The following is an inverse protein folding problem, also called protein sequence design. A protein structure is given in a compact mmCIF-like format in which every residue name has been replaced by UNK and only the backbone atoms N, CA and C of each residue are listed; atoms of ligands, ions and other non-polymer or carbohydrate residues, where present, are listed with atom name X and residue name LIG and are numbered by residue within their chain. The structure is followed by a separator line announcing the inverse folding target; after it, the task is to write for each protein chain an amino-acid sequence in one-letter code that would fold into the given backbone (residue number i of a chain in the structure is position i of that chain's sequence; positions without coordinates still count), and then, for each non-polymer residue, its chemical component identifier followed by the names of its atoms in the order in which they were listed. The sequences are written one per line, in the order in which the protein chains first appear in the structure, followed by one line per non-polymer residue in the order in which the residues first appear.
data_IF_548482503765
#
_entry.id   IF_548482503765
#
_cell.length_a   1.000
_cell.length_b   1.000
_cell.length_c   1.000
_cell.angle_alpha   90.00
_cell.angle_beta   90.00
_cell.angle_gamma   90.00
#
_symmetry.space_group_name_H-M   'P 1'
#
loop_
_entity.id
_entity.type
_entity.pdbx_description
1 polymer ?
#
# COMPACT_ATOMS: atom_id res chain seq x y z
N UNK A 1 14.71 10.69 -12.05
CA UNK A 1 14.80 10.41 -10.93
C UNK A 1 15.36 11.62 -10.21
N UNK A 2 14.59 12.69 -9.67
CA UNK A 2 15.44 14.01 -9.00
C UNK A 2 16.33 13.49 -7.34
N UNK A 3 17.72 13.47 -8.06
CA UNK A 3 18.30 13.02 -6.48
C UNK A 3 17.84 13.05 -4.97
N UNK A 4 17.29 14.45 -5.28
CA UNK A 4 16.94 14.83 -4.05
C UNK A 4 15.59 14.70 -3.24
N UNK A 5 14.80 13.87 -4.18
CA UNK A 5 13.31 13.97 -3.50
C UNK A 5 14.00 11.97 -3.18
N UNK A 6 14.76 11.34 -3.96
CA UNK A 6 15.31 9.86 -3.28
C UNK A 6 15.64 10.37 -2.21
N UNK A 7 16.80 10.68 -2.03
CA UNK A 7 17.31 10.51 -0.94
C UNK A 7 16.73 11.10 0.32
N UNK A 8 15.44 11.99 0.34
CA UNK A 8 14.37 12.68 1.01
C UNK A 8 13.45 11.13 1.67
N UNK A 9 13.20 10.32 0.56
CA UNK A 9 12.43 9.66 1.05
C UNK A 9 13.24 8.04 1.49
N UNK A 10 14.39 8.16 1.23
CA UNK A 10 15.28 7.13 1.57
C UNK A 10 15.70 7.32 3.56
N UNK A 11 16.07 9.09 3.60
CA UNK A 11 16.09 9.12 4.88
C UNK A 11 15.16 9.15 5.85
N UNK A 12 13.62 9.51 4.95
CA UNK A 12 12.61 8.98 5.70
C UNK A 12 11.80 7.93 5.81
N UNK A 13 12.62 7.03 5.13
CA UNK A 13 12.10 5.45 4.89
C UNK A 13 11.39 4.80 6.52
N UNK A 14 11.87 5.45 7.90
CA UNK A 14 11.76 4.75 8.85
C UNK A 14 10.26 5.86 9.25
N UNK A 15 9.74 7.09 8.80
CA UNK A 15 8.94 7.68 9.11
C UNK A 15 7.68 7.09 8.33
N UNK A 16 8.09 6.70 6.75
CA UNK A 16 7.30 6.25 6.02
C UNK A 16 6.61 4.91 6.08
N UNK A 17 7.55 4.13 6.83
CA UNK A 17 7.16 2.58 7.46
C UNK A 17 6.41 3.21 8.77
N UNK A 18 6.61 3.77 9.52
CA UNK A 18 5.84 3.80 10.47
C UNK A 18 4.04 4.60 10.65
N UNK A 19 4.03 5.36 9.56
CA UNK A 19 2.79 6.12 8.60
C UNK A 19 1.94 4.95 8.09
N UNK A 20 3.07 3.98 7.26
CA UNK A 20 1.94 3.02 6.55
C UNK A 20 1.97 1.79 7.33
N UNK A 21 2.30 1.57 8.83
CA UNK A 21 1.76 0.92 9.67
C UNK A 21 0.55 1.49 10.92
N UNK A 22 0.31 3.20 10.80
CA UNK A 22 -0.44 3.70 11.15
C UNK A 22 -1.55 3.33 10.70
N UNK A 23 -1.53 3.69 9.02
CA UNK A 23 -2.56 3.78 8.47
C UNK A 23 -3.08 2.15 8.41
N UNK A 24 -2.77 0.97 8.17
CA UNK A 24 -2.82 -0.16 8.10
C UNK A 24 -3.70 -0.35 9.66
N UNK A 25 -3.58 0.17 11.06
CA UNK A 25 -3.59 0.10 11.88
C UNK A 25 -5.18 0.36 12.69
N UNK A 26 -5.74 2.07 12.03
CA UNK A 26 -6.44 2.93 11.87
C UNK A 26 -7.73 2.10 10.94
N UNK A 27 -6.98 1.78 9.95
CA UNK A 27 -7.89 1.01 8.60
C UNK A 27 -8.67 -0.38 9.21
N UNK A 28 -7.79 -1.03 10.27
CA UNK A 28 -7.92 -2.30 11.17
C UNK A 28 -9.40 -2.10 12.13
N UNK A 29 -8.96 -0.99 12.62
CA UNK A 29 -9.80 -0.62 13.53
C UNK A 29 -11.59 -0.04 13.37
N UNK A 30 -11.31 0.91 12.24
CA UNK A 30 -12.62 0.91 11.91
C UNK A 30 -13.18 0.12 11.00
N UNK A 31 -13.05 -0.65 10.50
CA UNK A 31 -13.80 -2.16 10.28
C UNK A 31 -14.15 -2.92 11.35
N UNK A 32 -13.17 -3.00 12.47
CA UNK A 32 -13.65 -3.74 13.80
C UNK A 32 -14.81 -2.93 14.54
N UNK A 33 -14.67 -1.84 14.28
CA UNK A 33 -15.41 -1.06 15.24
C UNK A 33 -17.33 -1.02 14.28
N UNK A 34 -17.33 -1.65 13.00
CA UNK A 34 -18.22 -2.03 12.25
C UNK A 34 -18.83 -0.03 11.68
N UNK A 35 -17.71 0.84 11.56
CA UNK A 35 -17.67 1.82 10.78
C UNK A 35 -17.44 2.20 9.79
N UNK A 36 -16.93 0.79 9.36
CA UNK A 36 -16.37 0.55 7.77
C UNK A 36 -17.20 -0.46 7.11
N UNK A 37 -17.82 -0.70 5.99
CA UNK A 37 -18.54 -2.44 5.38
C UNK A 37 -16.86 -3.35 5.48
N UNK A 38 -17.32 -4.68 5.50
CA UNK A 38 -16.63 -5.70 5.52
C UNK A 38 -16.14 -5.56 4.35
N UNK A 39 -14.78 -5.81 3.75
CA UNK A 39 -14.32 -6.02 2.05
C UNK A 39 -13.19 -6.84 2.45
N UNK A 40 -12.98 -7.74 1.43
CA UNK A 40 -12.11 -8.69 1.52
C UNK A 40 -11.15 -8.69 0.93
N UNK A 41 -10.75 -7.54 -0.29
CA UNK A 41 -9.72 -7.15 -0.45
C UNK A 41 -9.33 -6.07 -0.09
N UNK A 42 -10.04 -5.20 0.44
CA UNK A 42 -9.73 -4.34 1.74
C UNK A 42 -8.44 -4.94 2.06
N UNK A 43 -9.01 -5.93 3.47
CA UNK A 43 -8.26 -6.35 4.75
C UNK A 43 -7.37 -6.73 3.97
N UNK A 44 -6.99 -7.85 3.00
CA UNK A 44 -5.76 -8.12 2.14
C UNK A 44 -4.53 -6.95 1.85
N UNK A 45 -5.32 -6.08 1.63
CA UNK A 45 -4.48 -4.32 1.21
C UNK A 45 -3.66 -4.34 2.38
N UNK A 46 -4.55 -3.67 3.24
CA UNK A 46 -4.27 -3.34 4.45
C UNK A 46 -3.30 -3.88 5.16
N UNK A 47 -3.70 -5.19 5.31
CA UNK A 47 -2.49 -6.04 5.84
C UNK A 47 -1.13 -6.05 5.32
N UNK A 48 -0.98 -5.49 4.20
CA UNK A 48 -0.10 -6.39 2.96
C UNK A 48 0.88 -4.73 3.81
N UNK A 49 0.05 -3.18 3.54
CA UNK A 49 0.48 -2.16 3.51
C UNK A 49 1.37 -1.78 4.84
N UNK A 50 0.85 -2.54 5.76
CA UNK A 50 1.39 -3.09 7.21
C UNK A 50 2.51 -3.76 7.53
N UNK A 51 2.73 -5.21 6.76
CA UNK A 51 4.01 -5.97 6.99
C UNK A 51 4.87 -5.33 6.16
N UNK A 52 4.76 -4.33 4.90
CA UNK A 52 5.22 -3.79 4.02
C UNK A 52 5.87 -2.38 4.75
N UNK A 53 4.94 -1.54 5.40
CA UNK A 53 5.77 -0.82 6.34
C UNK A 53 6.75 -1.35 7.42
N UNK A 54 6.26 -2.82 8.32
CA UNK A 54 7.28 -2.79 9.16
C UNK A 54 8.74 -2.98 8.40
N UNK A 55 8.45 -3.81 7.45
CA UNK A 55 9.79 -4.18 6.51
C UNK A 55 10.47 -3.12 6.27
N UNK A 56 10.30 -1.94 5.82
CA UNK A 56 10.74 -0.71 5.98
C UNK A 56 11.54 -0.02 7.75
N UNK A 57 10.82 -0.47 8.79
CA UNK A 57 11.83 -0.47 10.01
C UNK A 57 12.92 -1.29 10.30
N UNK A 58 13.08 -2.49 9.56
CA UNK A 58 14.08 -3.17 9.92
C UNK A 58 15.52 -2.60 9.43
N UNK A 59 16.50 -2.64 10.51
CA UNK A 59 17.59 -2.34 10.52
C UNK A 59 18.32 -2.62 9.18
N UNK A 60 18.63 -3.67 8.41
CA UNK A 60 18.71 -4.06 7.16
C UNK A 60 18.02 -4.00 5.78
N UNK A 61 16.92 -3.26 5.80
CA UNK A 61 15.82 -3.37 4.86
C UNK A 61 16.04 -3.78 3.44
N UNK A 62 17.28 -4.22 3.19
CA UNK A 62 18.31 -4.80 2.30
C UNK A 62 18.45 -6.12 1.94
N UNK A 63 18.08 -6.79 3.65
CA UNK A 63 18.66 -8.10 3.70
C UNK A 63 17.99 -9.36 2.90
N UNK A 64 18.83 -9.95 2.23
CA UNK A 64 17.75 -10.63 0.99
C UNK A 64 16.59 -11.72 1.59
N UNK A 65 16.17 -12.15 2.78
CA UNK A 65 14.81 -12.66 3.16
C UNK A 65 13.76 -11.66 3.61
N UNK A 66 14.39 -10.39 3.61
CA UNK A 66 13.19 -9.27 3.95
C UNK A 66 13.11 -9.06 2.12
N UNK A 67 13.84 -8.60 1.29
CA UNK A 67 13.35 -8.49 -0.17
C UNK A 67 12.73 -9.73 -0.56
N UNK A 68 13.13 -10.34 -0.65
CA UNK A 68 12.21 -11.64 -0.99
C UNK A 68 10.55 -11.70 0.02
N UNK A 69 10.83 -11.84 1.14
CA UNK A 69 9.41 -11.43 1.84
C UNK A 69 8.55 -10.62 1.39
N UNK A 70 9.48 -9.45 1.45
CA UNK A 70 8.47 -8.03 1.01
C UNK A 70 7.86 -8.18 -0.75
N UNK A 71 8.64 -8.66 -1.05
CA UNK A 71 8.09 -8.88 -3.04
C UNK A 71 7.01 -10.00 -2.63
N UNK A 72 7.43 -11.04 -2.10
CA UNK A 72 6.03 -11.70 -2.47
C UNK A 72 5.01 -11.62 -1.96
N UNK A 73 4.78 -10.57 -0.73
CA UNK A 73 3.56 -9.90 -0.07
C UNK A 73 3.19 -8.67 -1.04
N UNK A 74 4.34 -8.09 -1.44
CA UNK A 74 3.64 -6.75 -2.39
C UNK A 74 3.19 -6.75 -3.98
N UNK A 75 3.83 -8.16 -4.31
CA UNK A 75 3.03 -9.07 -5.56
C UNK A 75 2.27 -9.31 -5.48
N UNK A 76 1.36 -10.40 -4.37
CA UNK A 76 -0.13 -10.54 -4.22
C UNK A 76 -1.02 -9.30 -3.71
N UNK A 77 -0.54 -8.07 -2.49
CA UNK A 77 -1.01 -7.40 -2.46
C UNK A 77 -1.16 -6.20 -3.99
N UNK A 78 -0.41 -6.09 -4.80
CA UNK A 78 -0.52 -5.23 -5.79
C UNK A 78 -1.54 -6.01 -6.90
N UNK A 79 -1.92 -7.85 -7.18
CA UNK A 79 -2.32 -8.20 -7.56
C UNK A 79 -3.78 -8.17 -7.37
N UNK A 80 -3.75 -8.03 -5.87
CA UNK A 80 -5.42 -7.94 -4.99
C UNK A 80 -6.25 -6.58 -5.48
N UNK A 81 -5.18 -5.23 -5.39
CA UNK A 81 -5.40 -3.73 -5.43
C UNK A 81 -6.26 -3.91 -6.82
N UNK A 82 -4.97 -4.28 -8.03
CA UNK A 82 -5.11 -4.45 -9.11
C UNK A 82 -6.46 -4.76 -10.01
N UNK A 83 -6.88 -6.32 -9.33
CA UNK A 83 -8.15 -6.50 -9.38
C UNK A 83 -9.43 -5.64 -9.29
N UNK A 84 -9.37 -5.86 -8.07
CA UNK A 84 -10.28 -4.53 -6.99
C UNK A 84 -11.15 -3.34 -8.07
N UNK A 85 -9.43 -2.36 -8.50
CA UNK A 85 -9.44 -1.76 -9.22
C UNK A 85 -10.48 -1.70 -10.24
N UNK A 86 -9.65 -2.75 -11.16
CA UNK A 86 -10.18 -3.28 -12.18
C UNK A 86 -11.81 -3.77 -12.44
N UNK A 87 -12.10 -4.49 -11.35
CA UNK A 87 -13.54 -4.42 -11.13
C UNK A 87 -14.33 -3.38 -11.24
N UNK A 88 -13.88 -2.16 -10.77
CA UNK A 88 -14.36 -0.64 -10.77
C UNK A 88 -14.40 -0.20 -11.92
N UNK A 89 -13.35 -0.42 -13.08
CA UNK A 89 -13.49 -0.03 -13.95
C UNK A 89 -14.43 -0.58 -15.13
N UNK A 90 -14.82 -1.73 -14.56
CA UNK A 90 -15.59 -2.51 -15.54
C UNK A 90 -17.01 -2.34 -15.15
N UNK A 91 -17.24 -1.96 -13.97
CA UNK A 91 -18.58 -0.99 -13.40
C UNK A 91 -18.35 -0.05 -14.19
N UNK A 92 -17.64 1.05 -14.51
CA UNK A 92 -18.12 2.78 -14.87
C UNK A 92 -18.49 1.98 -16.41
N UNK A 93 -17.63 1.21 -17.28
CA UNK A 93 -17.72 0.75 -18.52
C UNK A 93 -19.04 -0.21 -19.35
N UNK A 94 -19.94 -0.48 -17.81
CA UNK A 94 -21.08 -0.88 -17.99
C UNK A 94 -22.57 -0.36 -17.29
N UNK A 95 -21.68 1.19 -17.13
CA UNK A 95 -22.71 2.11 -16.86
C UNK A 95 -23.54 2.05 -15.70
N UNK A 96 -22.66 0.79 -14.49
CA UNK A 96 -23.44 0.38 -13.56
C UNK A 96 -22.99 0.72 -12.06
N UNK A 97 -21.35 1.83 -12.18
CA UNK A 97 -20.62 2.52 -11.09
C UNK A 97 -21.66 3.48 -10.36
N UNK A 98 -21.96 3.47 -9.15
CA UNK A 98 -22.33 4.30 -8.02
C UNK A 98 -21.32 4.11 -7.32
N UNK A 99 -21.20 5.62 -6.96
CA UNK A 99 -20.21 6.28 -5.68
C UNK A 99 -20.38 6.11 -4.44
N UNK A 100 -22.19 5.74 -4.41
CA UNK A 100 -22.69 5.60 -3.25
C UNK A 100 -22.76 7.09 -2.06
N UNK A 101 -23.43 6.85 -1.20
CA UNK A 101 -23.53 8.47 -0.33
C UNK A 101 -22.31 8.73 -0.32
N UNK A 102 -21.11 7.59 0.82
CA UNK A 102 -19.83 7.97 0.69
C UNK A 102 -18.96 8.25 -0.27
N UNK A 103 -18.57 8.53 -1.41
CA UNK A 103 -17.96 8.39 -2.37
C UNK A 103 -16.06 7.82 -1.68
N UNK A 104 -15.51 8.52 -0.76
CA UNK A 104 -14.59 8.84 -0.04
C UNK A 104 -13.83 7.61 0.28
N UNK A 105 -14.93 6.45 0.64
CA UNK A 105 -15.33 4.90 1.15
C UNK A 105 -15.37 4.16 -0.33
N UNK A 106 -15.64 4.59 -1.18
CA UNK A 106 -15.61 3.71 -2.59
C UNK A 106 -14.71 2.81 -2.51
N UNK A 107 -14.52 1.58 -2.98
CA UNK A 107 -13.90 0.51 -3.26
C UNK A 107 -12.87 0.73 -4.58
N UNK A 108 -13.15 1.37 -5.82
CA UNK A 108 -12.58 1.89 -6.56
C UNK A 108 -11.40 2.87 -6.36
N UNK A 109 -11.66 3.59 -5.50
CA UNK A 109 -11.00 4.72 -5.11
C UNK A 109 -9.60 3.96 -4.09
N UNK A 110 -10.36 3.55 -3.01
CA UNK A 110 -9.10 2.63 -1.69
C UNK A 110 -8.24 1.95 -2.74
N UNK A 111 -9.07 1.17 -3.94
CA UNK A 111 -8.14 0.05 -4.39
C UNK A 111 -6.89 0.81 -5.26
N UNK A 112 -7.26 1.74 -5.78
CA UNK A 112 -6.46 2.70 -6.51
C UNK A 112 -5.47 3.25 -5.34
N UNK A 113 -5.62 3.58 -4.19
CA UNK A 113 -4.63 4.42 -3.36
C UNK A 113 -3.79 3.03 -2.82
N UNK A 114 -4.53 1.84 -2.77
CA UNK A 114 -3.52 0.82 -2.36
C UNK A 114 -2.83 0.36 -3.57
N UNK A 115 -2.77 0.58 -4.87
CA UNK A 115 -2.00 0.04 -5.21
C UNK A 115 -0.62 1.27 -5.31
N UNK A 116 -0.92 2.27 -5.31
CA UNK A 116 0.52 3.47 -5.48
C UNK A 116 1.14 2.98 -4.00
N UNK A 117 0.15 2.86 -3.08
CA UNK A 117 1.12 2.64 -1.83
C UNK A 117 1.71 1.44 -1.77
N UNK A 118 1.24 0.11 -1.96
CA UNK A 118 1.94 -1.03 -2.00
C UNK A 118 3.01 -0.94 -3.04
N UNK A 119 3.15 -0.14 -3.97
CA UNK A 119 4.18 -0.40 -5.24
C UNK A 119 5.03 1.09 -4.63
N UNK A 120 4.98 2.17 -4.16
CA UNK A 120 5.65 3.03 -3.53
C UNK A 120 6.28 2.29 -2.68
N UNK A 121 6.59 1.60 -1.45
CA UNK A 121 6.58 0.61 -0.30
C UNK A 121 7.76 0.00 -0.93
N UNK A 122 6.93 -0.91 -1.81
CA UNK A 122 8.22 -2.08 -2.29
C UNK A 122 8.90 -1.15 -2.78
N UNK A 123 9.11 -0.05 -3.82
CA UNK A 123 10.38 0.66 -4.70
C UNK A 123 11.13 1.17 -3.22
N UNK A 124 10.99 1.63 -2.43
CA UNK A 124 11.56 2.72 -0.99
C UNK A 124 12.07 0.84 -0.69
N UNK A 125 11.76 -0.02 -0.24
CA UNK A 125 12.19 -1.40 0.36
C UNK A 125 13.55 -1.20 -0.98
N UNK A 126 13.46 -1.77 -2.15
CA UNK A 126 14.22 -1.87 -3.32
C UNK A 126 15.16 -0.84 -3.39
N UNK A 127 14.96 0.63 -3.18
CA UNK A 127 15.51 1.63 -3.76
C UNK A 127 17.13 1.21 -3.14
N UNK A 128 17.88 1.51 -3.48
CA UNK A 128 20.03 1.85 -2.53
C UNK A 128 19.94 3.39 -2.81
N UNK A 129 20.70 3.59 -2.26
CA UNK A 129 21.19 5.00 -1.95
C UNK A 129 22.14 5.00 -2.51
N UNK A 130 22.72 5.31 -3.94
CA UNK A 130 24.29 5.60 -4.25
C UNK A 130 25.10 6.41 -2.61
N UNK A 131 26.22 6.20 -2.68
CA UNK A 131 27.23 6.72 -1.72
C UNK A 131 27.35 8.37 -2.98
N UNK A 132 26.52 9.44 -2.46
CA UNK A 132 28.13 10.68 -3.12
C UNK A 132 29.11 10.48 -3.43
N UNK A 133 29.81 10.19 -4.28
CA UNK A 133 31.21 10.26 -4.64
C UNK A 133 31.34 11.74 -4.84
#
# INVERSE_FOLDING_TARGET
MDKVLLNWLWNNKKTIGLIAITISIITWTLELTDLVYVCPYCRAQRTIIGMLGISLLLPNTRNWINLYFASIIAFFGFFVAAYQHFEGWKKIMFGKFVWGEHWYINSWLLSGFALFIISGLLLLIWTSPRPSK
#
